data_IF_917998298849
#
_entry.id   IF_917998298849
#
_cell.length_a   1.000
_cell.length_b   1.000
_cell.length_c   1.000
_cell.angle_alpha   90.00
_cell.angle_beta   90.00
_cell.angle_gamma   90.00
#
_symmetry.space_group_name_H-M   'P 1'
#
loop_
_entity.id
_entity.type
_entity.pdbx_description
1 polymer ?
#
# COMPACT_ATOMS: atom_id res chain seq x y z
N UNK A 1 -81.67 4.85 -9.81
CA UNK A 1 -81.37 4.49 -8.67
C UNK A 1 -80.07 3.82 -8.10
N UNK A 2 -78.98 4.31 -7.73
CA UNK A 2 -79.11 4.81 -6.37
C UNK A 2 -77.54 5.70 -6.40
N UNK A 3 -77.78 6.40 -5.58
CA UNK A 3 -76.24 7.35 -5.49
C UNK A 3 -75.53 7.18 -4.41
N UNK A 4 -73.91 7.27 -4.31
CA UNK A 4 -72.83 7.54 -3.59
C UNK A 4 -72.08 8.06 -4.04
N UNK A 5 -72.10 9.34 -3.40
CA UNK A 5 -70.68 10.87 -3.35
C UNK A 5 -70.15 10.32 -2.40
N UNK A 6 -68.52 10.18 -2.38
CA UNK A 6 -67.43 10.29 -1.47
C UNK A 6 -66.79 11.70 -1.32
N UNK A 7 -67.30 12.49 -0.29
CA UNK A 7 -66.30 13.56 -0.25
C UNK A 7 -64.51 13.75 -0.67
N UNK A 8 -64.53 14.73 -1.65
CA UNK A 8 -63.08 14.96 -1.55
C UNK A 8 -62.33 15.18 -0.09
N UNK A 9 -61.70 15.36 0.63
CA UNK A 9 -60.46 15.68 1.68
C UNK A 9 -59.20 15.85 1.31
N UNK A 10 -59.00 16.78 0.69
CA UNK A 10 -57.42 17.46 0.67
C UNK A 10 -56.71 17.42 1.35
N UNK A 11 -55.51 16.79 1.79
CA UNK A 11 -54.79 16.63 3.24
C UNK A 11 -53.64 17.43 2.46
N UNK A 12 -53.53 18.86 2.98
CA UNK A 12 -52.38 19.20 2.14
C UNK A 12 -50.58 18.59 3.07
N UNK A 13 -49.88 18.04 2.61
CA UNK A 13 -48.56 17.34 3.09
C UNK A 13 -48.22 18.62 3.23
N UNK A 14 -47.83 19.37 4.55
CA UNK A 14 -46.52 20.27 4.57
C UNK A 14 -45.07 19.24 4.38
N UNK A 15 -44.50 19.90 3.46
CA UNK A 15 -43.13 19.43 3.05
C UNK A 15 -42.01 20.14 4.02
N UNK A 16 -42.05 19.64 5.43
CA UNK A 16 -41.26 20.37 6.45
C UNK A 16 -39.48 20.07 5.68
N UNK A 17 -39.23 21.14 5.37
CA UNK A 17 -37.66 21.70 5.02
C UNK A 17 -36.84 21.31 6.04
N UNK A 18 -36.42 20.34 6.98
CA UNK A 18 -35.50 20.26 7.72
C UNK A 18 -34.17 20.54 8.02
N UNK A 19 -34.22 22.03 7.46
CA UNK A 19 -32.79 22.80 7.18
C UNK A 19 -31.52 21.91 8.22
N UNK A 20 -30.67 20.86 8.48
CA UNK A 20 -29.89 20.77 9.29
C UNK A 20 -28.65 21.86 9.51
N UNK A 21 -28.83 22.92 9.93
CA UNK A 21 -28.05 24.18 10.25
C UNK A 21 -26.70 22.92 10.77
N UNK A 22 -25.86 22.42 9.70
CA UNK A 22 -24.34 21.81 10.42
C UNK A 22 -23.90 23.43 10.99
N UNK A 23 -23.92 22.74 12.62
CA UNK A 23 -23.04 24.10 13.52
C UNK A 23 -21.72 24.03 13.35
N UNK A 24 -21.46 25.27 13.42
CA UNK A 24 -19.85 25.39 13.20
C UNK A 24 -18.82 24.38 14.17
N UNK A 25 -19.15 23.84 15.11
CA UNK A 25 -18.31 22.84 16.17
C UNK A 25 -18.44 21.56 15.10
N UNK A 26 -19.18 21.38 14.25
CA UNK A 26 -19.15 19.74 13.29
C UNK A 26 -18.41 20.09 12.17
N UNK A 27 -18.79 20.94 11.57
CA UNK A 27 -17.28 21.79 10.94
C UNK A 27 -15.80 22.40 10.87
N UNK A 28 -15.95 22.55 12.04
CA UNK A 28 -14.25 22.60 13.17
C UNK A 28 -14.13 21.04 13.46
N UNK A 29 -14.86 20.35 14.03
CA UNK A 29 -14.53 18.66 14.00
C UNK A 29 -14.46 17.96 12.45
N UNK A 30 -14.79 18.58 11.83
CA UNK A 30 -14.64 18.05 10.25
C UNK A 30 -13.14 18.36 9.61
N UNK A 31 -12.91 19.92 10.00
CA UNK A 31 -11.47 20.64 9.17
C UNK A 31 -10.30 20.09 10.47
N UNK A 32 -10.69 19.89 11.87
CA UNK A 32 -10.05 19.22 12.56
C UNK A 32 -9.66 17.83 12.39
N UNK A 33 -10.13 17.13 11.71
CA UNK A 33 -10.63 15.57 11.34
C UNK A 33 -9.18 15.45 9.79
N UNK A 34 -9.74 16.67 9.02
CA UNK A 34 -8.91 16.47 7.52
C UNK A 34 -7.66 17.40 7.91
N UNK A 35 -7.53 18.00 8.82
CA UNK A 35 -6.25 18.69 9.51
C UNK A 35 -5.42 17.71 9.86
N UNK A 36 -5.93 16.46 10.85
CA UNK A 36 -5.31 15.49 11.47
C UNK A 36 -4.88 14.72 9.90
N UNK A 37 -5.30 13.98 9.29
CA UNK A 37 -4.39 13.62 7.93
C UNK A 37 -3.00 13.85 7.30
N UNK A 38 -3.00 15.18 7.78
CA UNK A 38 -1.27 15.82 7.41
C UNK A 38 -0.44 16.12 8.08
N UNK A 39 -0.46 15.70 9.49
CA UNK A 39 0.08 15.34 10.38
C UNK A 39 1.81 14.04 10.24
N UNK A 40 2.76 14.91 10.10
CA UNK A 40 3.74 13.71 9.83
C UNK A 40 3.80 12.95 10.91
N UNK A 41 3.73 11.43 10.83
CA UNK A 41 4.63 10.82 11.89
C UNK A 41 6.08 10.62 11.90
N UNK A 42 6.69 9.99 10.82
CA UNK A 42 8.00 9.53 10.62
C UNK A 42 8.67 10.50 9.18
N UNK A 43 9.47 11.34 9.71
CA UNK A 43 10.61 11.96 8.73
C UNK A 43 11.83 11.45 8.60
N UNK A 44 12.44 11.35 8.28
CA UNK A 44 13.75 10.70 7.31
C UNK A 44 14.42 11.93 6.96
N UNK A 45 15.51 12.91 7.29
CA UNK A 45 16.15 13.66 6.90
C UNK A 45 17.44 13.51 6.62
N UNK A 46 18.04 13.14 5.48
CA UNK A 46 19.55 13.06 5.17
C UNK A 46 20.10 11.51 5.75
N UNK A 47 19.17 10.77 5.50
CA UNK A 47 19.59 9.33 6.56
C UNK A 47 20.80 8.84 5.57
N UNK A 48 21.86 8.43 6.04
CA UNK A 48 23.18 7.61 5.50
C UNK A 48 23.50 6.78 6.56
N UNK A 49 23.46 5.81 6.02
CA UNK A 49 23.88 4.23 6.92
C UNK A 49 25.03 3.83 6.33
N UNK A 50 26.24 3.58 6.87
CA UNK A 50 27.35 3.30 6.44
C UNK A 50 27.95 1.68 7.34
N UNK A 51 28.40 1.14 6.54
CA UNK A 51 28.91 -0.51 7.22
C UNK A 51 30.23 -0.66 6.76
N UNK A 52 31.11 -0.73 7.88
CA UNK A 52 32.62 -1.64 7.63
C UNK A 52 32.77 -2.85 7.40
N UNK A 53 32.34 -3.07 5.92
CA UNK A 53 32.75 -4.87 5.16
C UNK A 53 34.06 -5.12 4.94
N UNK A 54 34.52 -6.36 4.74
CA UNK A 54 35.66 -7.14 4.26
C UNK A 54 36.33 -6.39 3.35
N UNK A 55 35.46 -5.43 2.44
CA UNK A 55 36.15 -5.19 0.90
C UNK A 55 35.86 -3.57 0.76
N UNK A 56 35.63 -3.02 2.14
CA UNK A 56 35.63 -1.48 2.58
C UNK A 56 34.55 -0.76 2.89
N UNK A 57 34.11 0.07 3.15
CA UNK A 57 32.75 0.64 3.51
C UNK A 57 31.95 0.70 2.81
N UNK A 58 31.00 0.47 3.39
CA UNK A 58 29.40 0.32 2.21
C UNK A 58 28.53 0.66 2.67
N UNK A 59 27.74 2.15 1.66
CA UNK A 59 26.64 2.71 2.21
C UNK A 59 25.39 2.15 2.02
N UNK A 60 24.58 1.28 2.72
CA UNK A 60 23.39 0.73 3.13
C UNK A 60 21.87 1.34 2.48
N UNK A 61 22.64 2.67 3.07
CA UNK A 61 21.56 3.45 3.23
C UNK A 61 22.42 5.02 2.60
N UNK A 62 21.62 5.81 1.39
CA UNK A 62 22.36 6.85 1.06
C UNK A 62 21.40 8.21 1.22
N UNK A 63 21.82 9.04 1.98
CA UNK A 63 21.34 10.32 1.94
C UNK A 63 19.94 10.21 1.64
N UNK A 64 18.82 9.54 2.25
CA UNK A 64 17.54 9.29 2.49
C UNK A 64 16.63 10.30 2.79
N UNK A 65 15.77 10.88 2.27
CA UNK A 65 14.66 11.97 2.10
C UNK A 65 13.01 11.04 2.15
N UNK A 66 12.26 10.94 3.34
CA UNK A 66 11.18 10.45 3.66
C UNK A 66 9.80 10.88 4.54
N UNK A 67 8.94 11.14 4.05
CA UNK A 67 8.27 11.22 5.21
C UNK A 67 7.04 10.06 4.98
N UNK A 68 6.40 10.31 6.31
CA UNK A 68 4.99 9.12 6.40
C UNK A 68 4.27 10.14 7.08
N UNK A 69 3.10 9.75 7.04
CA UNK A 69 1.85 10.82 7.45
C UNK A 69 1.01 9.87 8.88
N UNK A 70 0.54 10.56 9.86
CA UNK A 70 -0.01 9.68 10.60
C UNK A 70 -1.20 9.03 10.20
N UNK A 71 -1.32 7.87 10.83
CA UNK A 71 -2.17 6.65 10.67
C UNK A 71 -2.53 6.42 8.85
N UNK A 72 -1.60 6.63 8.24
CA UNK A 72 -1.06 5.92 6.80
C UNK A 72 -0.49 4.20 7.05
N UNK A 73 -0.46 3.58 6.16
CA UNK A 73 0.21 2.29 5.73
C UNK A 73 0.95 2.93 4.80
N UNK A 74 2.78 2.43 5.11
CA UNK A 74 3.45 3.10 3.90
C UNK A 74 4.48 1.98 4.01
N UNK A 75 4.64 1.70 2.45
CA UNK A 75 5.16 0.34 1.91
C UNK A 75 6.88 1.08 1.45
N UNK A 76 7.84 0.23 1.68
CA UNK A 76 8.94 0.10 1.42
C UNK A 76 8.84 -1.13 0.43
N UNK A 77 9.22 -0.55 -1.01
CA UNK A 77 9.64 -1.94 -1.42
C UNK A 77 10.83 -1.82 -2.63
N UNK A 78 11.63 -2.88 -2.92
CA UNK A 78 12.78 -2.66 -4.03
C UNK A 78 13.39 -4.30 -3.62
N UNK A 79 14.59 -4.43 -4.50
CA UNK A 79 14.96 -5.39 -4.67
C UNK A 79 15.86 -6.28 -3.26
N UNK A 80 16.26 -7.68 -3.39
CA UNK A 80 17.36 -7.74 -1.99
C UNK A 80 18.27 -7.15 -2.30
N UNK A 81 19.12 -6.57 -0.96
CA UNK A 81 20.28 -5.71 -0.66
C UNK A 81 19.83 -4.25 -0.49
N UNK A 82 18.49 -3.40 -1.64
CA UNK A 82 18.55 -2.50 -1.65
C UNK A 82 18.28 -1.67 -0.83
N UNK A 83 18.42 -1.88 0.50
CA UNK A 83 18.80 -0.66 1.53
C UNK A 83 17.34 -1.18 2.95
N UNK A 84 16.08 -1.37 2.18
CA UNK A 84 15.03 -1.58 2.94
C UNK A 84 15.00 -2.18 4.65
N UNK A 85 16.00 -3.23 5.11
CA UNK A 85 15.48 -3.74 6.17
C UNK A 85 16.69 -2.93 7.14
N UNK A 86 17.80 -2.49 6.65
CA UNK A 86 18.82 -1.39 7.15
C UNK A 86 17.67 -0.19 7.93
N UNK A 87 16.99 0.82 6.40
CA UNK A 87 16.22 1.73 6.53
C UNK A 87 15.35 2.01 7.75
N UNK A 88 14.28 0.82 7.48
CA UNK A 88 13.63 0.01 8.84
C UNK A 88 13.85 0.16 10.54
N UNK A 89 15.38 -0.40 10.21
CA UNK A 89 15.75 -1.01 11.70
C UNK A 89 16.85 0.66 12.02
N UNK A 90 17.10 1.12 11.11
CA UNK A 90 17.12 2.50 11.56
C UNK A 90 15.97 3.80 12.17
N UNK A 91 14.96 3.48 11.52
CA UNK A 91 13.91 4.68 12.01
C UNK A 91 13.85 4.13 13.75
N UNK A 92 13.77 2.65 14.44
CA UNK A 92 13.74 2.79 15.94
C UNK A 92 15.41 2.16 16.37
N UNK A 93 16.54 3.15 15.63
CA UNK A 93 17.66 2.89 15.70
C UNK A 93 18.39 2.01 16.27
N UNK A 94 17.70 0.86 15.93
CA UNK A 94 18.83 -0.70 15.86
C UNK A 94 19.84 -0.25 15.57
N UNK A 95 19.84 0.13 14.31
CA UNK A 95 21.19 0.57 13.19
C UNK A 95 21.41 2.24 13.99
N UNK A 96 21.83 2.85 14.30
CA UNK A 96 22.35 4.34 14.66
C UNK A 96 22.83 4.38 13.03
N UNK A 97 21.79 5.69 12.27
CA UNK A 97 23.01 6.26 10.96
C UNK A 97 23.66 7.02 11.09
N UNK A 98 24.41 6.77 10.26
CA UNK A 98 25.69 7.69 10.51
C UNK A 98 25.68 9.10 10.10
N UNK A 99 24.89 9.45 9.13
CA UNK A 99 24.65 11.44 9.27
C UNK A 99 22.62 11.06 9.16
N UNK A 100 22.53 12.25 9.67
CA UNK A 100 21.00 12.45 8.91
C UNK A 100 20.27 12.40 10.10
N UNK A 101 19.05 12.67 10.29
CA UNK A 101 18.17 13.01 11.20
C UNK A 101 16.92 12.18 11.16
N UNK A 102 16.73 11.21 12.04
CA UNK A 102 15.18 10.32 12.23
C UNK A 102 14.21 11.03 13.13
N UNK A 103 12.76 11.35 12.45
CA UNK A 103 12.41 12.19 13.79
C UNK A 103 11.44 10.84 13.73
N UNK A 104 10.44 10.96 14.95
CA UNK A 104 9.18 9.97 14.75
C UNK A 104 8.48 10.64 15.84
N UNK A 105 6.86 11.16 15.62
CA UNK A 105 6.06 11.77 16.46
C UNK A 105 6.64 12.76 17.21
N UNK A 106 7.06 14.05 16.39
CA UNK A 106 7.59 15.09 16.14
C UNK A 106 9.25 14.70 17.72
N UNK A 107 9.71 13.58 17.98
CA UNK A 107 10.73 13.54 19.00
C UNK A 107 12.21 13.24 17.60
N UNK A 108 13.15 13.45 17.66
CA UNK A 108 14.33 13.12 17.08
C UNK A 108 14.85 12.35 17.41
N UNK A 109 14.94 11.00 17.08
CA UNK A 109 15.33 9.85 17.52
C UNK A 109 16.79 9.67 17.77
N UNK A 110 17.42 10.15 16.86
CA UNK A 110 19.10 10.30 16.89
C UNK A 110 19.61 11.23 17.94
N UNK A 111 18.84 12.12 18.35
CA UNK A 111 19.45 13.02 19.87
C UNK A 111 19.41 12.73 20.97
N UNK A 112 18.45 11.10 21.37
CA UNK A 112 18.03 10.63 22.38
C UNK A 112 19.14 10.05 22.92
N UNK A 113 19.13 10.54 23.95
CA UNK A 113 20.22 9.80 25.16
C UNK A 113 19.83 7.90 25.34
N UNK A 114 20.42 7.35 26.03
CA UNK A 114 20.07 5.58 25.88
C UNK A 114 18.87 5.75 26.54
N UNK A 115 18.19 6.40 27.70
CA UNK A 115 17.11 5.99 28.95
C UNK A 115 16.06 6.43 27.53
N UNK A 116 15.94 7.67 27.14
CA UNK A 116 15.00 8.05 26.59
C UNK A 116 14.40 7.68 25.52
N UNK A 117 15.52 6.60 24.86
CA UNK A 117 15.65 5.81 23.84
C UNK A 117 14.61 4.40 23.71
N UNK A 118 15.07 3.85 24.96
CA UNK A 118 14.19 3.14 25.80
C UNK A 118 12.85 3.50 25.68
N UNK A 119 12.68 4.78 26.36
CA UNK A 119 11.08 5.08 26.37
C UNK A 119 10.31 5.29 25.08
N UNK A 120 11.40 6.11 24.28
CA UNK A 120 10.61 6.02 22.79
C UNK A 120 10.47 4.80 21.72
N UNK A 121 11.45 3.30 22.14
CA UNK A 121 11.22 2.25 21.56
C UNK A 121 9.73 1.50 22.27
N UNK A 122 9.62 1.86 23.69
CA UNK A 122 8.16 1.28 23.62
C UNK A 122 7.06 1.99 22.47
N UNK A 123 7.23 3.28 22.12
CA UNK A 123 6.08 4.08 21.62
C UNK A 123 6.01 3.27 20.10
N UNK A 124 7.04 2.07 19.66
CA UNK A 124 7.20 1.81 18.41
C UNK A 124 7.09 0.08 18.27
N UNK A 125 6.38 -0.33 17.47
CA UNK A 125 6.21 -1.98 17.75
C UNK A 125 6.60 -2.38 16.39
N UNK A 126 7.50 -3.73 16.91
CA UNK A 126 7.86 -4.47 15.48
C UNK A 126 8.06 -5.30 15.22
N UNK A 127 7.96 -5.82 14.00
CA UNK A 127 7.20 -7.41 13.87
C UNK A 127 8.56 -7.65 13.04
N UNK A 128 8.71 -8.60 13.40
CA UNK A 128 10.47 -9.54 12.57
C UNK A 128 9.88 -10.85 11.47
N UNK A 129 10.67 -10.76 10.26
CA UNK A 129 11.20 -11.43 9.21
C UNK A 129 10.66 -13.10 9.93
N UNK A 130 11.28 -13.02 11.19
CA UNK A 130 11.50 -14.84 11.47
C UNK A 130 10.60 -14.81 13.09
N UNK A 131 10.00 -14.06 13.02
CA UNK A 131 8.68 -14.30 14.06
C UNK A 131 9.41 -13.65 15.53
N UNK A 132 10.62 -14.01 16.31
CA UNK A 132 11.62 -13.98 17.14
C UNK A 132 10.72 -14.57 18.36
N UNK A 133 10.20 -15.61 18.29
CA UNK A 133 9.17 -15.49 19.69
C UNK A 133 9.80 -16.80 20.62
N UNK A 134 10.05 -16.78 21.52
CA UNK A 134 10.85 -17.23 22.67
C UNK A 134 10.02 -18.24 22.49
N UNK A 135 10.87 -19.76 22.32
CA UNK A 135 10.39 -20.85 22.50
C UNK A 135 9.93 -21.56 23.89
N UNK A 136 10.63 -21.23 24.49
CA UNK A 136 10.44 -21.54 26.40
C UNK A 136 9.15 -20.73 27.07
N UNK A 137 8.44 -19.98 25.91
CA UNK A 137 7.33 -19.03 26.53
C UNK A 137 5.86 -19.44 25.36
N UNK A 138 5.03 -19.28 26.65
CA UNK A 138 3.48 -19.77 25.79
C UNK A 138 2.98 -19.11 24.91
N UNK A 139 2.29 -18.96 24.17
CA UNK A 139 1.81 -17.52 23.08
C UNK A 139 1.30 -16.48 23.98
N UNK A 140 0.66 -16.90 24.99
CA UNK A 140 0.75 -15.92 26.44
C UNK A 140 1.93 -14.88 26.67
N UNK A 141 2.72 -15.57 27.03
CA UNK A 141 3.96 -15.55 27.45
C UNK A 141 4.90 -14.77 26.77
N UNK A 142 4.63 -14.81 25.56
CA UNK A 142 5.32 -14.16 24.11
C UNK A 142 5.03 -12.48 24.42
N UNK A 143 3.27 -12.42 24.25
CA UNK A 143 2.14 -11.13 24.14
C UNK A 143 3.04 -10.66 25.68
N UNK A 144 2.98 -11.01 26.66
CA UNK A 144 3.21 -10.51 27.80
C UNK A 144 4.72 -9.93 27.91
N UNK A 145 5.64 -10.52 27.20
CA UNK A 145 6.86 -10.10 27.75
C UNK A 145 7.11 -8.45 27.51
N UNK A 146 6.59 -7.44 26.21
CA UNK A 146 7.26 -6.41 26.38
C UNK A 146 6.80 -5.81 27.58
N UNK A 147 5.42 -6.00 28.30
CA UNK A 147 4.82 -5.46 29.26
C UNK A 147 5.62 -6.11 30.53
N UNK A 148 6.02 -7.20 30.69
CA UNK A 148 6.81 -7.56 31.95
C UNK A 148 7.96 -6.83 32.13
N UNK A 149 8.95 -6.25 30.93
CA UNK A 149 10.16 -5.50 30.55
C UNK A 149 9.87 -4.28 31.10
N UNK A 150 8.60 -3.97 30.95
CA UNK A 150 7.44 -2.50 31.51
C UNK A 150 7.55 -2.39 32.88
N UNK A 151 7.83 -3.29 33.71
CA UNK A 151 7.47 -3.24 35.03
C UNK A 151 5.87 -3.25 35.47
N UNK A 152 5.12 -3.95 34.70
CA UNK A 152 3.86 -4.13 34.73
C UNK A 152 2.94 -4.95 35.80
N UNK A 153 2.28 -4.86 36.60
CA UNK A 153 1.42 -5.90 37.27
C UNK A 153 1.01 -6.94 36.84
N UNK A 154 0.95 -7.83 37.03
CA UNK A 154 0.50 -9.45 36.36
C UNK A 154 -1.41 -8.74 35.86
N UNK A 155 -2.11 -8.42 37.14
CA UNK A 155 -3.25 -8.24 36.35
C UNK A 155 -3.69 -6.95 35.29
N UNK A 156 -3.13 -6.03 35.54
CA UNK A 156 -2.72 -4.83 34.20
C UNK A 156 -2.09 -5.62 33.20
N UNK A 157 -1.17 -6.69 32.72
CA UNK A 157 -0.83 -7.58 32.09
C UNK A 157 -1.76 -8.35 31.26
N UNK A 158 -2.43 -9.02 31.94
CA UNK A 158 -4.18 -9.75 32.03
C UNK A 158 -4.98 -9.21 31.10
N UNK A 159 -5.22 -7.82 31.65
CA UNK A 159 -6.27 -6.85 31.07
C UNK A 159 -5.81 -6.54 29.73
N UNK A 160 -4.14 -6.36 29.38
CA UNK A 160 -3.95 -5.73 28.32
C UNK A 160 -3.77 -6.83 27.09
N UNK A 161 -3.34 -8.10 27.55
CA UNK A 161 -3.12 -9.22 26.88
C UNK A 161 -4.39 -9.85 26.67
N UNK A 162 -5.42 -10.26 26.99
CA UNK A 162 -6.79 -11.00 26.46
C UNK A 162 -7.33 -10.42 25.50
N UNK A 163 -7.18 -8.85 25.52
CA UNK A 163 -8.11 -8.64 24.43
C UNK A 163 -7.22 -8.49 22.52
N UNK A 164 -6.02 -8.73 22.99
CA UNK A 164 -4.97 -8.66 22.52
C UNK A 164 -5.12 -10.29 21.51
N UNK A 165 -5.52 -10.99 22.37
CA UNK A 165 -5.38 -12.46 22.06
C UNK A 165 -6.61 -12.57 21.44
N UNK A 166 -7.66 -11.82 21.25
CA UNK A 166 -8.89 -11.92 20.79
C UNK A 166 -9.00 -11.31 19.61
N UNK A 167 -8.15 -9.82 19.62
CA UNK A 167 -8.01 -9.51 18.11
C UNK A 167 -7.35 -10.11 17.12
N UNK A 168 -6.26 -11.08 17.44
CA UNK A 168 -5.35 -11.59 16.59
C UNK A 168 -6.18 -13.38 16.71
N UNK A 169 -7.26 -13.70 16.84
CA UNK A 169 -7.84 -15.02 16.94
C UNK A 169 -7.40 -16.07 17.39
N UNK A 170 -6.23 -15.27 18.53
CA UNK A 170 -5.46 -17.14 19.62
C UNK A 170 -5.88 -17.24 21.09
N UNK A 171 -7.09 -17.20 20.83
CA UNK A 171 -7.77 -17.13 22.23
C UNK A 171 -7.35 -18.41 23.07
N UNK A 172 -7.72 -19.29 22.18
CA UNK A 172 -7.94 -20.63 22.58
C UNK A 172 -7.03 -21.37 22.82
N UNK A 173 -5.59 -20.52 22.12
CA UNK A 173 -4.49 -21.26 22.17
C UNK A 173 -2.86 -20.34 22.70
N UNK A 174 -3.58 -19.42 23.88
CA UNK A 174 -2.86 -18.76 24.63
C UNK A 174 -2.08 -19.30 25.52
N UNK A 175 -2.42 -20.70 26.16
CA UNK A 175 -1.22 -21.76 26.48
C UNK A 175 -0.15 -23.06 26.14
N UNK A 176 -0.35 -22.53 24.58
CA UNK A 176 0.28 -23.38 23.60
C UNK A 176 1.97 -22.78 23.43
N UNK A 177 2.84 -23.72 23.01
CA UNK A 177 3.55 -23.37 23.02
C UNK A 177 4.49 -23.03 21.26
N UNK A 178 5.32 -22.03 21.00
CA UNK A 178 5.81 -21.54 19.38
C UNK A 178 5.94 -23.16 18.30
N UNK A 179 6.34 -24.20 19.53
CA UNK A 179 6.22 -24.98 18.85
C UNK A 179 5.19 -26.01 18.22
N UNK A 180 4.23 -25.54 18.76
CA UNK A 180 2.87 -25.83 18.66
C UNK A 180 1.55 -25.56 17.97
N UNK A 181 2.20 -24.41 17.51
CA UNK A 181 1.20 -23.27 16.41
C UNK A 181 1.86 -23.44 14.78
N UNK A 182 0.98 -22.75 14.01
CA UNK A 182 1.56 -22.57 12.75
C UNK A 182 2.28 -21.61 12.33
N UNK A 183 2.99 -21.48 10.96
CA UNK A 183 3.58 -19.69 11.15
C UNK A 183 2.81 -18.47 10.85
N UNK A 184 1.49 -19.02 10.26
CA UNK A 184 0.77 -17.70 10.22
C UNK A 184 0.00 -17.55 11.78
N UNK A 185 0.08 -18.32 13.21
CA UNK A 185 -0.29 -18.46 14.29
C UNK A 185 0.67 -17.59 15.10
N UNK A 186 2.08 -18.10 14.28
CA UNK A 186 3.40 -17.71 15.09
C UNK A 186 3.27 -15.85 14.85
N UNK A 187 3.21 -15.77 13.74
CA UNK A 187 3.25 -14.42 13.28
C UNK A 187 1.96 -13.47 13.64
N UNK A 188 0.86 -14.13 13.86
CA UNK A 188 -0.12 -13.67 15.09
C UNK A 188 0.27 -13.11 16.21
N UNK A 189 1.06 -13.76 16.69
CA UNK A 189 1.34 -13.69 18.27
C UNK A 189 2.28 -12.58 18.08
N UNK A 190 3.58 -12.84 16.89
CA UNK A 190 4.21 -11.20 17.06
C UNK A 190 3.54 -10.12 16.74
N UNK A 191 2.62 -9.91 15.98
CA UNK A 191 1.64 -8.68 15.34
C UNK A 191 1.07 -8.33 17.00
N UNK A 192 0.71 -9.34 18.04
CA UNK A 192 -0.26 -9.04 19.26
C UNK A 192 0.78 -8.65 20.40
N UNK A 193 1.67 -8.91 19.97
CA UNK A 193 3.42 -8.66 21.08
C UNK A 193 4.19 -7.41 20.67
N UNK A 194 3.86 -6.91 19.54
CA UNK A 194 4.20 -5.29 19.28
C UNK A 194 3.58 -4.13 19.04
N UNK A 195 1.94 -4.91 19.69
CA UNK A 195 0.76 -4.39 19.73
C UNK A 195 0.77 -4.00 21.32
N UNK A 196 1.21 -4.87 22.56
CA UNK A 196 1.30 -5.38 23.69
C UNK A 196 1.43 -3.57 24.56
N UNK A 197 2.47 -2.66 24.06
CA UNK A 197 2.78 -1.54 24.55
C UNK A 197 1.99 -0.16 24.05
N UNK A 198 1.33 -0.57 23.37
CA UNK A 198 0.03 0.63 22.78
C UNK A 198 1.07 1.43 21.63
N UNK A 199 1.38 0.50 20.93
CA UNK A 199 2.70 1.85 19.73
C UNK A 199 1.95 2.96 18.85
N UNK A 200 2.71 3.67 18.68
CA UNK A 200 2.05 4.37 17.73
C UNK A 200 2.62 4.22 16.26
N UNK A 201 3.79 4.06 16.10
CA UNK A 201 4.49 2.94 15.19
C UNK A 201 3.68 1.59 15.06
N UNK A 202 3.89 0.84 13.89
CA UNK A 202 4.11 -0.66 13.46
C UNK A 202 4.97 -0.58 12.47
N UNK A 203 6.53 -1.32 12.86
CA UNK A 203 7.12 -1.40 11.57
C UNK A 203 6.96 -3.16 11.27
N UNK A 204 7.06 -3.05 10.24
CA UNK A 204 7.22 -4.67 9.92
C UNK A 204 7.94 -4.90 8.60
N UNK A 205 9.28 -5.87 9.19
CA UNK A 205 10.45 -6.10 8.29
C UNK A 205 9.77 -7.53 7.61
N UNK A 206 9.64 -7.56 6.52
CA UNK A 206 9.55 -8.72 5.65
C UNK A 206 8.31 -9.69 6.50
N UNK A 207 7.47 -9.26 7.28
CA UNK A 207 6.61 -10.32 7.93
C UNK A 207 5.68 -11.01 7.51
N UNK A 208 5.82 -11.39 6.13
CA UNK A 208 4.70 -11.89 5.08
C UNK A 208 5.95 -12.88 3.99
N UNK A 209 7.15 -12.97 3.93
CA UNK A 209 7.44 -13.56 3.46
C UNK A 209 8.01 -14.85 3.50
N UNK A 210 7.74 -15.78 4.61
CA UNK A 210 7.39 -17.01 5.11
C UNK A 210 6.67 -17.99 4.93
N UNK A 211 4.89 -17.06 4.32
CA UNK A 211 3.96 -17.52 4.56
C UNK A 211 3.17 -18.01 3.34
N UNK A 212 2.23 -18.76 3.08
CA UNK A 212 1.66 -19.03 2.33
C UNK A 212 0.18 -17.70 1.84
N UNK A 213 0.15 -17.62 0.41
CA UNK A 213 -0.64 -16.61 0.04
C UNK A 213 -1.96 -16.48 0.51
N UNK A 214 -2.73 -17.36 0.89
CA UNK A 214 -3.34 -17.00 1.54
C UNK A 214 -3.36 -16.94 3.19
N UNK A 215 -2.38 -17.81 4.24
CA UNK A 215 -1.91 -17.17 5.52
C UNK A 215 -1.88 -15.54 5.02
N UNK A 216 -1.19 -14.76 4.08
CA UNK A 216 -0.51 -13.62 3.71
C UNK A 216 -1.79 -12.84 3.63
N UNK A 217 -2.73 -13.12 3.01
CA UNK A 217 -3.84 -12.39 2.72
C UNK A 217 -4.44 -11.91 4.39
N UNK A 218 -4.81 -13.12 5.29
CA UNK A 218 -4.91 -13.24 5.98
C UNK A 218 -4.54 -12.28 7.38
N UNK A 219 -2.68 -12.16 6.91
CA UNK A 219 -2.19 -11.24 8.12
C UNK A 219 -2.09 -9.65 7.49
N UNK A 220 -2.06 -9.50 6.56
CA UNK A 220 -2.83 -8.09 5.42
C UNK A 220 -3.95 -7.58 5.90
N UNK A 221 -4.79 -8.42 5.99
CA UNK A 221 -6.54 -8.02 5.96
C UNK A 221 -6.12 -7.70 8.06
N UNK A 222 -5.83 -8.23 8.54
CA UNK A 222 -5.66 -8.05 10.07
C UNK A 222 -4.64 -7.11 10.28
N UNK A 223 -3.38 -6.33 9.86
CA UNK A 223 -2.27 -5.17 9.92
C UNK A 223 -3.85 -3.97 9.22
N UNK A 224 -4.72 -4.46 8.61
CA UNK A 224 -5.50 -3.12 7.84
C UNK A 224 -6.55 -2.76 8.78
N UNK A 225 -7.46 -3.92 9.69
CA UNK A 225 -8.27 -3.99 10.51
C UNK A 225 -7.70 -3.14 11.91
N UNK A 226 -6.52 -3.44 12.35
CA UNK A 226 -5.52 -2.73 13.66
C UNK A 226 -5.20 -1.33 13.15
N UNK A 227 -4.97 -0.80 11.53
CA UNK A 227 -4.58 0.13 11.23
C UNK A 227 -5.77 1.18 11.48
N UNK A 228 -7.00 0.79 11.02
CA UNK A 228 -8.22 1.70 10.90
C UNK A 228 -8.60 1.49 12.34
N UNK A 229 -8.88 0.72 13.30
CA UNK A 229 -9.42 0.75 14.40
C UNK A 229 -8.87 1.39 15.33
N UNK A 230 -7.17 1.02 15.02
CA UNK A 230 -6.47 1.89 16.39
C UNK A 230 -5.74 3.59 15.95
N UNK A 231 -6.03 3.50 14.66
CA UNK A 231 -5.48 4.77 14.26
C UNK A 231 -3.89 4.87 14.07
N UNK A 232 -3.03 3.43 13.44
CA UNK A 232 -1.78 3.44 13.50
C UNK A 232 -1.41 3.46 12.63
N UNK A 233 -0.09 4.03 12.53
CA UNK A 233 0.65 4.09 11.56
C UNK A 233 1.60 3.06 11.05
N UNK A 234 1.23 2.27 9.50
CA UNK A 234 2.55 1.26 9.76
C UNK A 234 3.24 1.36 8.59
N UNK A 235 4.34 1.24 9.07
CA UNK A 235 5.79 0.77 7.78
C UNK A 235 5.96 -0.31 7.78
N UNK A 236 5.69 -1.21 6.25
CA UNK A 236 6.20 -2.12 5.97
C UNK A 236 7.08 -2.70 4.65
N UNK A 237 7.88 -3.16 5.11
CA UNK A 237 9.04 -3.79 4.12
C UNK A 237 8.65 -4.84 3.29
N UNK A 238 8.72 -4.80 2.39
CA UNK A 238 8.52 -6.30 1.27
C UNK A 238 9.22 -6.13 0.27
N UNK A 239 9.31 -7.26 -0.70
CA UNK A 239 10.04 -7.04 -2.17
C UNK A 239 8.69 -7.97 -2.82
N UNK A 240 7.44 -7.88 -2.71
CA UNK A 240 5.99 -8.69 -2.92
C UNK A 240 5.41 -7.34 -3.48
N UNK A 241 5.13 -7.02 -4.59
CA UNK A 241 4.49 -6.05 -5.39
C UNK A 241 2.69 -6.27 -4.39
N UNK A 242 2.42 -7.34 -4.51
CA UNK A 242 1.32 -7.75 -4.06
C UNK A 242 0.64 -7.24 -3.04
N UNK A 243 1.15 -7.33 -1.57
CA UNK A 243 1.58 -6.58 -0.56
C UNK A 243 1.51 -5.22 -0.70
N UNK A 244 2.22 -4.39 -1.24
CA UNK A 244 1.75 -3.12 -1.49
C UNK A 244 0.36 -2.40 -1.96
N UNK A 245 0.16 -3.30 -3.05
CA UNK A 245 -1.05 -3.27 -4.03
C UNK A 245 -2.17 -3.14 -2.90
N UNK A 246 -2.32 -4.23 -2.22
CA UNK A 246 -3.72 -4.86 -0.81
C UNK A 246 -3.66 -3.80 -0.07
N UNK A 247 -2.18 -3.46 0.55
CA UNK A 247 -2.96 -2.38 1.72
C UNK A 247 -2.17 -1.27 1.73
N UNK A 248 -1.61 -1.14 1.27
CA UNK A 248 -0.49 0.19 1.07
C UNK A 248 -1.09 1.50 0.83
N UNK A 249 -1.24 3.01 1.50
CA UNK A 249 -1.68 4.30 1.12
C UNK A 249 -0.72 4.49 -0.28
N UNK A 250 0.57 4.70 0.20
CA UNK A 250 1.41 5.23 -0.09
C UNK A 250 3.10 4.20 -0.33
N UNK A 251 4.33 4.27 -1.23
CA UNK A 251 5.17 3.51 -0.83
C UNK A 251 6.21 4.01 -1.52
N UNK A 252 7.61 3.76 -1.27
CA UNK A 252 8.69 4.14 -1.51
C UNK A 252 9.75 2.96 -2.45
N UNK A 253 10.02 3.18 -3.35
CA UNK A 253 10.63 2.41 -4.27
C UNK A 253 12.12 2.46 -3.96
N UNK A 254 13.17 1.72 -2.97
CA UNK A 254 14.71 1.42 -2.90
C UNK A 254 15.25 0.81 -4.00
N UNK A 255 16.34 1.31 -4.89
CA UNK A 255 17.63 0.58 -5.15
C UNK A 255 19.09 1.70 -4.41
N UNK A 256 19.91 0.66 -4.30
CA UNK A 256 20.90 0.95 -4.11
C UNK A 256 21.59 1.65 -3.12
N UNK A 257 20.50 1.71 -2.07
CA UNK A 257 20.64 2.32 -1.04
C UNK A 257 19.81 3.93 -1.23
N UNK A 258 19.18 4.23 -2.11
CA UNK A 258 18.39 5.17 -2.14
C UNK A 258 16.69 5.26 -2.95
N UNK A 259 16.28 6.40 -2.07
CA UNK A 259 14.94 5.84 -2.80
C UNK A 259 14.67 6.70 -4.20
N UNK A 260 14.42 5.79 -5.11
CA UNK A 260 14.27 6.45 -6.50
C UNK A 260 13.33 6.69 -6.83
N UNK A 261 12.25 6.36 -6.17
CA UNK A 261 10.87 6.66 -6.76
C UNK A 261 10.10 6.60 -5.38
N UNK A 262 8.92 7.79 -5.06
CA UNK A 262 7.59 7.82 -3.82
C UNK A 262 6.54 8.15 -4.44
N UNK A 263 5.49 8.29 -3.97
CA UNK A 263 3.68 8.45 -3.74
C UNK A 263 2.60 7.47 -3.84
N UNK A 264 1.26 8.25 -3.97
CA UNK A 264 0.50 7.30 -4.33
C UNK A 264 0.62 6.11 -4.27
N UNK A 265 0.14 4.98 -3.74
CA UNK A 265 0.22 3.13 -4.78
C UNK A 265 -0.58 3.60 -5.93
N UNK A 266 -1.39 4.09 -6.24
CA UNK A 266 -2.55 3.74 -7.07
C UNK A 266 -1.99 4.99 -8.70
N UNK A 267 -1.36 6.15 -8.15
CA UNK A 267 -0.56 6.88 -9.05
C UNK A 267 1.02 6.01 -9.55
N UNK A 268 1.58 5.44 -8.84
CA UNK A 268 3.08 4.94 -8.98
C UNK A 268 2.82 3.61 -9.98
N UNK A 269 1.34 3.24 -9.70
CA UNK A 269 1.22 1.47 -10.52
C UNK A 269 0.69 2.39 -12.18
N UNK A 270 -0.30 3.48 -11.86
CA UNK A 270 -0.40 4.03 -13.19
C UNK A 270 0.21 4.65 -14.18
N UNK A 271 1.47 5.23 -13.60
CA UNK A 271 2.27 6.00 -14.19
C UNK A 271 3.83 5.93 -13.78
N UNK A 272 4.68 4.62 -13.44
CA UNK A 272 5.76 4.75 -12.86
C UNK A 272 6.98 5.34 -13.91
N UNK A 273 7.76 6.15 -13.11
CA UNK A 273 8.81 7.43 -13.96
C UNK A 273 10.29 6.39 -13.80
N UNK A 274 10.60 5.62 -12.99
CA UNK A 274 11.70 4.88 -12.77
C UNK A 274 11.85 3.42 -13.19
N UNK A 275 12.80 3.38 -14.06
CA UNK A 275 12.64 1.73 -14.88
C UNK A 275 13.00 1.01 -13.84
N UNK A 276 13.09 0.80 -12.42
CA UNK A 276 13.38 -0.11 -11.84
C UNK A 276 11.90 -0.09 -10.71
N UNK A 277 10.93 0.99 -10.91
CA UNK A 277 9.53 0.61 -10.38
C UNK A 277 8.96 0.15 -11.39
N UNK A 278 9.05 0.75 -12.71
CA UNK A 278 8.00 -0.17 -14.01
C UNK A 278 8.51 -1.79 -13.71
N UNK A 279 9.78 -2.21 -14.05
CA UNK A 279 9.92 -3.88 -13.54
C UNK A 279 9.19 -4.15 -12.68
N UNK A 280 9.20 -3.55 -11.26
CA UNK A 280 8.26 -4.41 -9.96
C UNK A 280 6.93 -4.17 -10.38
N UNK A 281 6.64 -3.31 -10.72
CA UNK A 281 5.18 -3.09 -11.18
C UNK A 281 4.71 -4.35 -12.44
N UNK A 282 5.20 -4.59 -13.15
CA UNK A 282 5.32 -4.96 -14.17
C UNK A 282 5.31 -6.75 -13.95
N UNK A 283 6.12 -7.34 -13.12
CA UNK A 283 5.78 -8.54 -12.14
C UNK A 283 4.59 -8.48 -11.98
N UNK A 284 3.47 -7.91 -11.53
CA UNK A 284 2.35 -7.64 -10.76
C UNK A 284 1.11 -7.79 -11.98
N UNK A 285 1.08 -6.86 -12.76
CA UNK A 285 0.30 -6.24 -13.36
C UNK A 285 0.98 -6.58 -14.69
N UNK A 286 0.89 -7.10 -16.10
CA UNK A 286 1.33 -7.77 -17.23
C UNK A 286 1.75 -6.85 -17.43
N UNK A 287 2.82 -5.80 -17.44
CA UNK A 287 2.93 -4.71 -18.04
C UNK A 287 4.05 -5.27 -19.49
N UNK A 288 4.77 -6.44 -19.49
CA UNK A 288 5.17 -6.94 -20.93
C UNK A 288 4.30 -7.72 -21.74
N UNK A 289 4.37 -7.64 -22.99
CA UNK A 289 3.63 -8.25 -23.85
C UNK A 289 4.43 -9.51 -24.01
N UNK A 290 3.58 -11.12 -23.73
CA UNK A 290 4.30 -12.24 -23.96
C UNK A 290 5.52 -12.48 -25.15
N UNK A 291 6.48 -12.91 -25.19
CA UNK A 291 7.36 -12.90 -26.23
C UNK A 291 6.68 -13.37 -27.45
N UNK A 292 5.71 -14.37 -27.13
CA UNK A 292 5.09 -15.29 -28.54
C UNK A 292 4.02 -14.47 -29.30
N UNK A 293 3.62 -12.92 -28.45
CA UNK A 293 2.82 -12.11 -28.50
C UNK A 293 3.57 -11.18 -29.71
N UNK A 294 4.82 -10.48 -28.81
CA UNK A 294 5.89 -9.87 -29.44
C UNK A 294 6.32 -10.51 -30.87
N UNK A 295 6.72 -11.65 -31.05
CA UNK A 295 6.96 -11.97 -32.32
C UNK A 295 6.18 -11.89 -33.41
N UNK A 296 5.08 -12.58 -32.85
CA UNK A 296 4.07 -12.11 -34.42
C UNK A 296 3.62 -11.07 -34.54
N UNK A 297 3.37 -9.69 -33.42
CA UNK A 297 3.28 -8.42 -33.83
C UNK A 297 4.77 -8.29 -34.59
N UNK A 298 5.68 -8.22 -34.40
CA UNK A 298 6.71 -8.19 -35.49
C UNK A 298 6.51 -8.55 -37.09
N UNK A 299 6.38 -9.93 -36.75
CA UNK A 299 6.49 -10.47 -38.29
C UNK A 299 5.06 -9.89 -39.04
N UNK A 300 3.91 -9.26 -38.18
CA UNK A 300 2.85 -8.62 -38.60
C UNK A 300 3.32 -7.40 -39.27
N UNK A 301 3.95 -6.51 -38.60
CA UNK A 301 4.08 -5.43 -38.78
C UNK A 301 5.45 -5.16 -39.93
N UNK A 302 5.92 -6.00 -40.24
CA UNK A 302 7.32 -6.16 -41.32
C UNK A 302 6.78 -6.64 -42.34
N UNK A 303 5.37 -7.24 -42.32
CA UNK A 303 4.64 -7.42 -43.63
C UNK A 303 3.72 -6.37 -44.09
N UNK A 304 3.28 -5.67 -43.20
CA UNK A 304 2.37 -4.11 -43.71
C UNK A 304 2.88 -3.03 -44.57
N UNK A 305 2.35 -2.98 -46.07
CA UNK A 305 3.01 -2.43 -46.76
C UNK A 305 2.88 -0.81 -46.76
N UNK A 306 3.58 -0.12 -46.96
CA UNK A 306 3.14 1.49 -46.43
C UNK A 306 1.88 2.29 -47.52
N UNK A 307 1.29 1.32 -46.92
CA UNK A 307 -0.54 1.68 -47.76
C UNK A 307 -1.43 1.81 -47.60
N UNK A 308 -1.59 0.95 -46.27
CA UNK A 308 -3.11 0.96 -45.75
C UNK A 308 -2.80 0.76 -43.70
N UNK A 309 -3.25 1.53 -43.38
CA UNK A 309 -3.57 2.52 -42.31
C UNK A 309 -2.11 2.37 -41.03
N UNK A 310 -1.92 3.01 -40.49
CA UNK A 310 -0.46 2.49 -39.54
C UNK A 310 -1.31 1.94 -38.01
N UNK A 311 -0.37 0.80 -37.99
CA UNK A 311 -0.62 0.02 -36.59
C UNK A 311 0.26 0.91 -35.59
N UNK A 312 -0.44 1.15 -34.33
CA UNK A 312 0.42 1.60 -33.41
C UNK A 312 -0.10 1.10 -31.67
N UNK A 313 0.99 0.89 -31.19
CA UNK A 313 0.18 -0.04 -30.21
C UNK A 313 0.74 0.50 -29.17
N UNK A 314 -0.08 0.58 -28.24
CA UNK A 314 -0.55 1.04 -26.96
C UNK A 314 -1.03 0.57 -25.96
N UNK A 315 -0.46 1.04 -24.78
CA UNK A 315 -0.91 0.46 -23.16
C UNK A 315 -2.22 1.69 -22.80
N UNK A 316 -3.11 0.90 -22.06
CA UNK A 316 -4.36 1.99 -21.43
C UNK A 316 -4.17 1.20 -19.58
N UNK A 317 -4.60 2.82 -19.46
CA UNK A 317 -4.44 2.12 -17.57
C UNK A 317 -6.10 2.98 -17.26
N UNK A 318 -6.93 1.99 -16.75
CA UNK A 318 -7.89 2.81 -16.11
C UNK A 318 -7.79 2.86 -14.43
N UNK A 319 -8.74 3.74 -14.12
CA UNK A 319 -8.75 3.79 -12.70
C UNK A 319 -10.19 3.71 -12.01
N UNK A 320 -10.43 3.34 -11.68
CA UNK A 320 -11.95 3.74 -10.68
C UNK A 320 -13.32 3.57 -11.42
N UNK A 321 -13.99 4.55 -11.69
CA UNK A 321 -15.55 4.26 -12.83
C UNK A 321 -14.83 3.75 -14.10
N UNK A 322 -13.73 4.44 -14.50
CA UNK A 322 -13.30 4.16 -15.70
C UNK A 322 -13.19 2.72 -16.60
N UNK A 323 -12.90 1.49 -15.38
CA UNK A 323 -13.13 0.42 -16.05
C UNK A 323 -14.22 -0.04 -15.97
N UNK A 324 -15.47 0.28 -15.35
CA UNK A 324 -16.70 0.18 -15.86
C UNK A 324 -17.52 1.03 -17.00
N UNK A 325 -17.10 1.71 -17.63
CA UNK A 325 -17.35 2.42 -18.50
C UNK A 325 -16.94 2.14 -20.21
N UNK A 326 -18.19 1.81 -21.30
CA UNK A 326 -17.13 1.62 -22.59
C UNK A 326 -16.34 2.33 -23.22
N UNK A 327 -15.58 2.56 -22.72
CA UNK A 327 -14.62 3.63 -23.65
C UNK A 327 -14.29 3.54 -24.67
N UNK A 328 -13.66 2.44 -24.95
CA UNK A 328 -12.83 1.38 -25.92
C UNK A 328 -13.88 1.37 -26.94
N UNK A 329 -15.14 0.78 -26.79
CA UNK A 329 -15.67 0.75 -27.48
C UNK A 329 -16.53 2.42 -28.45
N UNK A 330 -16.81 3.20 -27.50
CA UNK A 330 -17.47 4.83 -27.92
C UNK A 330 -15.83 5.25 -28.58
N UNK A 331 -14.77 4.90 -28.38
CA UNK A 331 -13.55 5.21 -29.22
C UNK A 331 -13.58 5.17 -30.56
N UNK A 332 -13.75 3.58 -30.59
CA UNK A 332 -13.62 2.62 -31.92
C UNK A 332 -14.43 3.50 -32.75
N UNK A 333 -15.83 3.32 -32.62
CA UNK A 333 -17.47 3.92 -33.04
C UNK A 333 -17.08 5.59 -33.81
N UNK A 334 -16.43 6.27 -31.93
CA UNK A 334 -16.48 7.61 -32.89
C UNK A 334 -15.32 7.88 -33.78
N UNK A 335 -14.07 7.23 -33.66
CA UNK A 335 -13.06 7.32 -34.54
C UNK A 335 -12.90 6.89 -36.01
N UNK A 336 -13.63 5.55 -36.03
CA UNK A 336 -13.82 4.74 -36.99
C UNK A 336 -12.31 3.98 -36.95
N UNK A 337 -12.02 3.26 -35.63
CA UNK A 337 -10.83 2.79 -35.44
C UNK A 337 -11.25 1.30 -35.58
N UNK A 338 -9.78 0.14 -35.26
CA UNK A 338 -10.07 -0.92 -35.13
C UNK A 338 -9.39 -1.19 -34.26
N UNK A 339 -9.35 -1.76 -32.73
CA UNK A 339 -8.93 -2.21 -31.71
C UNK A 339 -8.65 -3.56 -31.41
N UNK A 340 -7.17 -3.97 -31.61
CA UNK A 340 -7.38 -5.40 -31.49
C UNK A 340 -6.05 -5.12 -30.32
N UNK A 341 -7.34 -5.97 -28.86
CA UNK A 341 -6.19 -6.37 -27.93
C UNK A 341 -5.75 -7.16 -27.45
N UNK A 342 -4.30 -7.11 -27.28
CA UNK A 342 -3.19 -8.08 -27.01
C UNK A 342 -2.95 -8.83 -26.10
N UNK A 343 -2.80 -8.00 -24.78
CA UNK A 343 -2.91 -8.33 -23.64
C UNK A 343 -4.16 -7.47 -22.92
N UNK A 344 -4.48 -7.97 -21.60
CA UNK A 344 -5.20 -7.08 -20.53
C UNK A 344 -5.65 -8.29 -19.31
N UNK A 345 -5.59 -6.77 -18.35
CA UNK A 345 -5.79 -7.66 -17.05
C UNK A 345 -6.70 -6.06 -16.32
N UNK A 346 -7.77 -6.76 -15.51
CA UNK A 346 -8.14 -6.10 -14.38
C UNK A 346 -8.21 -6.47 -12.90
N UNK A 347 -7.68 -5.15 -12.17
CA UNK A 347 -7.50 -5.45 -10.46
C UNK A 347 -7.69 -4.87 -10.30
N UNK A 348 -7.49 -5.06 -8.30
CA UNK A 348 -7.81 -4.34 -7.63
C UNK A 348 -6.65 -3.78 -6.82
N UNK A 349 -6.61 -2.71 -6.57
CA UNK A 349 -5.54 -1.68 -5.77
C UNK A 349 -6.73 -0.96 -4.63
N UNK A 350 -6.34 -1.05 -3.04
CA UNK A 350 -6.85 -0.26 -2.43
C UNK A 350 -8.49 -0.33 -2.07
N UNK A 351 -8.81 -1.59 -3.13
CA UNK A 351 -10.52 -1.43 -3.06
C UNK A 351 -11.22 -0.79 -4.21
N UNK A 352 -10.65 -0.19 -4.99
CA UNK A 352 -10.38 0.69 -6.46
C UNK A 352 -9.95 -0.71 -7.42
N UNK A 353 -10.67 -0.27 -8.61
CA UNK A 353 -10.71 -1.32 -9.78
C UNK A 353 -9.56 0.03 -10.69
N UNK A 354 -8.44 -1.46 -10.95
CA UNK A 354 -7.62 -1.18 -11.71
C UNK A 354 -7.28 -1.83 -13.27
N UNK A 355 -7.50 -1.26 -14.46
CA UNK A 355 -7.49 -2.06 -15.57
C UNK A 355 -6.11 -1.57 -16.37
N UNK A 356 -5.42 -2.60 -16.88
CA UNK A 356 -4.45 -2.03 -18.10
C UNK A 356 -4.49 -2.83 -19.36
N UNK A 357 -4.88 -3.02 -20.54
CA UNK A 357 -4.51 -2.95 -21.70
C UNK A 357 -3.52 -2.67 -22.53
N UNK A 358 -3.02 -3.58 -23.16
CA UNK A 358 -1.86 -3.16 -24.61
C UNK A 358 -2.65 -3.61 -25.77
N UNK A 359 -3.05 -2.76 -26.46
CA UNK A 359 -3.90 -2.72 -27.47
C UNK A 359 -3.36 -1.98 -28.88
N UNK A 360 -3.56 -2.62 -30.02
CA UNK A 360 -3.16 -3.00 -31.94
C UNK A 360 -4.10 -1.58 -32.09
N UNK A 361 -4.21 -0.27 -31.85
CA UNK A 361 -4.81 0.32 -32.78
C UNK A 361 -4.34 0.70 -35.15
N UNK A 362 -5.51 0.31 -35.26
CA UNK A 362 -5.70 0.47 -36.77
C UNK A 362 -6.05 1.57 -37.16
N UNK A 363 -6.24 2.36 -37.88
CA UNK A 363 -6.55 3.55 -38.45
C UNK A 363 -5.71 4.54 -39.18
N UNK A 364 -5.92 5.64 -39.26
CA UNK A 364 -5.08 7.04 -39.99
C UNK A 364 -4.81 7.62 -38.71
N UNK A 365 -3.59 8.15 -39.19
CA UNK A 365 -2.44 8.55 -38.17
C UNK A 365 -4.14 10.02 -37.08
N UNK A 366 -4.48 10.75 -37.81
CA UNK A 366 -5.00 11.73 -37.58
C UNK A 366 -6.67 11.28 -36.36
N UNK A 367 -6.69 10.25 -37.03
CA UNK A 367 -8.27 9.34 -36.12
C UNK A 367 -8.13 8.70 -34.55
N UNK A 368 -6.11 7.91 -35.07
CA UNK A 368 -5.95 7.58 -33.68
C UNK A 368 -5.19 8.96 -32.72
N UNK A 369 -4.72 10.15 -33.25
CA UNK A 369 -4.41 10.78 -32.23
C UNK A 369 -5.64 11.42 -31.77
N UNK A 370 -6.94 11.71 -32.50
CA UNK A 370 -7.88 12.45 -31.62
C UNK A 370 -8.60 11.19 -31.06
N UNK A 371 -8.41 9.98 -31.05
CA UNK A 371 -8.67 9.26 -30.20
C UNK A 371 -8.15 9.05 -29.07
N UNK A 372 -6.78 8.65 -28.94
CA UNK A 372 -5.90 9.11 -27.91
C UNK A 372 -6.28 10.44 -26.43
N UNK A 373 -6.17 11.61 -27.94
CA UNK A 373 -6.46 12.92 -27.31
C UNK A 373 -8.28 12.34 -26.52
N UNK A 374 -8.90 11.99 -26.76
CA UNK A 374 -10.14 11.49 -26.20
C UNK A 374 -10.34 10.78 -25.11
N UNK A 375 -9.88 9.72 -24.79
CA UNK A 375 -9.41 9.11 -23.98
C UNK A 375 -8.72 9.06 -22.81
N UNK A 376 -7.62 9.98 -22.75
CA UNK A 376 -7.04 10.91 -22.33
C UNK A 376 -7.88 12.10 -21.45
N UNK A 377 -8.92 12.46 -22.11
CA UNK A 377 -9.72 13.82 -21.93
C UNK A 377 -11.15 12.94 -20.88
N UNK A 378 -10.73 11.43 -20.88
CA UNK A 378 -12.12 10.45 -19.99
C UNK A 378 -11.56 10.20 -18.49
N UNK A 379 -9.93 10.34 -18.48
CA UNK A 379 -9.61 10.20 -17.52
C UNK A 379 -8.69 8.69 -17.81
N UNK A 380 -8.41 7.94 -18.79
CA UNK A 380 -7.35 7.09 -19.32
C UNK A 380 -5.88 7.45 -19.62
N UNK A 381 -5.05 6.66 -18.87
CA UNK A 381 -3.59 7.16 -19.22
C UNK A 381 -3.47 6.19 -20.44
N UNK A 382 -3.02 6.81 -21.55
CA UNK A 382 -2.77 6.30 -22.67
C UNK A 382 -1.12 6.60 -22.66
N UNK A 383 -0.37 5.47 -22.88
CA UNK A 383 1.18 5.48 -23.20
C UNK A 383 1.39 4.69 -24.47
N UNK A 384 2.09 5.02 -25.61
CA UNK A 384 2.89 4.53 -26.93
C UNK A 384 3.82 3.35 -26.72
N UNK A 385 3.54 2.42 -26.97
CA UNK A 385 4.91 1.55 -27.08
C UNK A 385 5.43 1.07 -27.86
N UNK A 386 5.54 1.90 -29.34
CA UNK A 386 6.12 1.77 -30.62
C UNK A 386 8.25 1.84 -30.27
N UNK A 387 8.64 2.40 -29.28
CA UNK A 387 9.65 1.86 -29.04
C UNK A 387 10.43 0.07 -28.60
N UNK A 388 8.79 -0.85 -28.22
CA UNK A 388 9.47 -2.15 -27.64
C UNK A 388 9.20 -2.87 -29.23
N UNK A 389 8.75 -2.22 -30.21
CA UNK A 389 8.74 -3.15 -31.41
C UNK A 389 9.86 -2.98 -32.36
#
# INVERSE_FOLDING_TARGET
MSKYSFPCTTKAYRISTCKKTITAARLLKFMQSAAFFHSEMIEIKAVTQRFNGARGPVDAVRNVNLTIRKGEIFGIIGRSGAGKSTLVRSLNLLNRPTSGNIIVDGKDMTALNAEQLRAARREIGMIFQHFNLLSSRTVYDNIALPLELAGMSKNAIAEKVTPLLELVGLSALKDSYPAQISGGQKQRVGIARALANDPKVLLSDEATSALDPETTRSILELLRKINRELGLTIVLITHQMEVIKMICDRMAVMESGEVIEQGEVLELFRAPKHEVTRALIGDVIAQELPQGVLQRLRARLAQSDAGSGTDHLFRFAFTGSGVDQPLLSKAVHKFDLDFNILHGQIDEIQGQAFGSLAILANGTRENIEAAMAYLTAQGVTVEELNHVI
#
